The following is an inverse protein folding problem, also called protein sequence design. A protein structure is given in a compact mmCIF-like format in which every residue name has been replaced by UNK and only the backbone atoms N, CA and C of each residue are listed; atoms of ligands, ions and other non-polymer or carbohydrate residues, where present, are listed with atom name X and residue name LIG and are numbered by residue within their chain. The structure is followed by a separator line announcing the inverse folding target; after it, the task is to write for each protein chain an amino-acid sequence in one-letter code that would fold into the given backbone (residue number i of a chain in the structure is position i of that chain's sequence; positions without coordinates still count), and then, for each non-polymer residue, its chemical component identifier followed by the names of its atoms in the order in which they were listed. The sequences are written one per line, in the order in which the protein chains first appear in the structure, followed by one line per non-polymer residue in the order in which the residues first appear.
data_IF_712186581038
#
_entry.id   IF_712186581038
#
_cell.length_a   1.000
_cell.length_b   1.000
_cell.length_c   1.000
_cell.angle_alpha   90.00
_cell.angle_beta   90.00
_cell.angle_gamma   90.00
#
_symmetry.space_group_name_H-M   'P 1'
#
loop_
_entity.id
_entity.type
_entity.pdbx_description
1 polymer ?
#
# COMPACT_ATOMS: atom_id res chain seq x y z
N UNK A 1 -7.96 1.00 29.13
CA UNK A 1 -7.51 0.20 28.15
C UNK A 1 -6.12 1.21 27.11
N UNK A 2 -5.14 0.61 27.05
CA UNK A 2 -4.06 1.82 26.62
C UNK A 2 -4.61 1.26 24.34
N UNK A 3 -4.66 2.70 24.28
CA UNK A 3 -5.27 2.79 22.50
C UNK A 3 -3.80 2.40 22.21
N UNK A 4 -3.47 1.19 20.96
CA UNK A 4 -2.58 1.04 19.95
C UNK A 4 -2.20 2.13 19.28
N UNK A 5 -1.27 2.50 18.48
CA UNK A 5 -1.50 3.47 18.13
C UNK A 5 -0.51 2.48 17.00
N UNK A 6 -1.30 3.05 15.69
CA UNK A 6 -0.77 2.92 14.15
C UNK A 6 -0.34 4.00 13.36
N UNK A 7 0.66 3.81 12.67
CA UNK A 7 1.24 4.58 11.71
C UNK A 7 1.56 4.29 10.39
N UNK A 8 0.40 5.01 9.74
CA UNK A 8 0.40 4.22 8.14
C UNK A 8 1.12 5.46 7.20
N UNK A 9 2.21 4.73 6.56
CA UNK A 9 3.01 5.27 5.66
C UNK A 9 2.64 5.00 4.30
N UNK A 10 2.07 6.48 3.81
CA UNK A 10 1.89 6.05 2.27
C UNK A 10 2.12 7.06 1.01
N UNK A 11 2.29 7.08 0.06
CA UNK A 11 2.21 7.78 -0.81
C UNK A 11 0.62 8.86 -1.43
N UNK A 12 0.66 9.60 -1.56
CA UNK A 12 -0.50 10.87 -1.93
C UNK A 12 -1.85 10.36 -2.77
N UNK A 13 -0.81 9.18 -3.96
CA UNK A 13 -1.92 8.51 -4.73
C UNK A 13 -2.65 7.08 -3.94
N UNK A 14 -1.92 7.10 -3.40
CA UNK A 14 -2.69 6.01 -1.59
C UNK A 14 -3.80 6.20 -0.87
N UNK A 15 -4.00 7.82 -0.67
CA UNK A 15 -4.71 8.22 0.10
C UNK A 15 -5.89 7.24 0.78
N UNK A 16 -6.58 6.91 -0.71
CA UNK A 16 -8.33 6.04 -0.31
C UNK A 16 -7.76 5.19 0.20
N UNK A 17 -6.90 4.33 0.12
CA UNK A 17 -6.69 3.03 0.86
C UNK A 17 -6.05 3.22 2.65
N UNK A 18 -5.65 3.66 2.88
CA UNK A 18 -4.75 4.68 4.18
C UNK A 18 -5.82 5.30 4.82
N UNK A 19 -6.89 6.02 4.07
CA UNK A 19 -8.07 6.03 4.98
C UNK A 19 -9.09 5.44 4.82
N UNK A 20 -9.22 4.61 4.11
CA UNK A 20 -9.48 2.92 4.20
C UNK A 20 -9.79 2.27 5.79
N UNK A 21 -8.66 1.84 6.15
CA UNK A 21 -7.70 1.23 7.09
C UNK A 21 -8.05 2.32 8.31
N UNK A 22 -7.59 3.59 8.12
CA UNK A 22 -8.46 4.22 9.71
C UNK A 22 -9.99 4.77 10.22
N UNK A 23 -10.42 4.23 8.59
CA UNK A 23 -12.08 3.99 8.63
C UNK A 23 -12.57 2.84 9.62
N UNK A 24 -12.12 2.37 9.13
CA UNK A 24 -12.49 0.41 9.51
C UNK A 24 -12.21 0.09 10.79
N UNK A 25 -11.22 0.86 11.35
CA UNK A 25 -10.47 0.97 12.80
C UNK A 25 -10.74 1.28 14.05
N UNK A 26 -11.43 2.60 13.17
CA UNK A 26 -12.39 3.68 14.54
C UNK A 26 -13.21 3.02 15.06
N UNK A 27 -13.61 2.20 14.77
CA UNK A 27 -14.59 1.01 15.71
C UNK A 27 -13.72 -0.03 16.93
N UNK A 28 -12.33 0.32 16.83
CA UNK A 28 -11.20 -0.90 17.51
C UNK A 28 -10.79 -0.02 18.59
N UNK A 29 -9.75 -0.44 19.35
CA UNK A 29 -9.19 0.37 20.78
C UNK A 29 -8.09 0.51 19.42
N UNK A 30 -7.86 0.58 18.42
CA UNK A 30 -6.69 1.33 17.74
C UNK A 30 -6.93 2.63 17.08
N UNK A 31 -5.52 3.34 17.96
CA UNK A 31 -5.79 5.08 17.16
C UNK A 31 -4.86 5.04 16.01
N UNK A 32 -5.39 5.35 14.58
CA UNK A 32 -4.38 4.97 13.37
C UNK A 32 -3.99 6.47 13.19
N UNK A 33 -2.66 6.77 13.27
CA UNK A 33 -2.29 8.44 12.28
C UNK A 33 -2.18 7.86 11.18
N UNK A 34 -3.00 8.26 10.30
CA UNK A 34 -2.54 8.46 8.51
C UNK A 34 -2.17 9.70 8.37
N UNK A 35 -1.31 10.24 8.22
CA UNK A 35 0.16 11.62 7.51
C UNK A 35 0.64 11.17 6.95
N UNK A 36 1.22 11.97 5.66
CA UNK A 36 2.41 12.08 4.97
C UNK A 36 3.54 11.31 5.74
N UNK A 37 4.21 10.56 5.12
CA UNK A 37 5.47 10.46 5.77
C UNK A 37 6.78 11.27 5.76
N UNK A 38 7.27 11.98 7.36
CA UNK A 38 7.81 12.58 7.64
C UNK A 38 8.88 12.26 8.53
N UNK A 39 9.86 13.11 8.42
CA UNK A 39 11.01 12.65 10.23
C UNK A 39 10.57 12.27 11.19
N UNK A 40 9.65 12.94 11.77
CA UNK A 40 9.07 13.59 12.89
C UNK A 40 8.56 12.47 13.24
N UNK A 41 7.32 12.02 11.99
CA UNK A 41 6.82 11.09 12.59
C UNK A 41 7.49 9.26 12.17
N UNK A 42 8.62 9.15 11.84
CA UNK A 42 8.78 8.01 11.54
C UNK A 42 9.90 8.32 13.52
N UNK A 43 10.12 9.35 13.73
CA UNK A 43 11.28 9.29 14.99
C UNK A 43 10.05 9.16 15.96
N UNK A 44 8.59 9.35 15.85
CA UNK A 44 7.73 9.21 17.17
C UNK A 44 7.61 7.63 17.17
N UNK A 45 7.39 6.90 15.83
CA UNK A 45 7.17 5.16 15.74
C UNK A 45 8.23 4.30 16.38
N UNK A 46 10.10 5.33 16.36
CA UNK A 46 11.04 4.78 16.75
C UNK A 46 10.89 5.01 18.31
N UNK A 47 10.11 6.10 19.11
CA UNK A 47 10.21 6.67 20.39
C UNK A 47 8.86 5.78 21.15
N UNK A 48 7.92 4.94 20.47
CA UNK A 48 6.65 4.49 20.55
C UNK A 48 7.35 3.11 20.77
N UNK A 49 7.71 2.47 21.75
CA UNK A 49 7.61 1.02 21.56
C UNK A 49 7.07 -0.28 21.69
N UNK A 50 5.27 0.83 22.04
CA UNK A 50 4.19 -0.16 22.05
C UNK A 50 3.19 0.03 20.18
N UNK A 51 3.63 1.00 19.30
CA UNK A 51 3.15 1.29 18.29
C UNK A 51 3.27 0.32 17.12
N UNK A 52 2.90 -0.08 16.32
CA UNK A 52 2.98 -0.61 14.97
C UNK A 52 2.94 0.64 13.68
N UNK A 53 3.90 0.06 12.91
CA UNK A 53 4.19 1.37 11.30
C UNK A 53 3.62 0.33 10.24
N UNK A 54 2.57 0.82 9.81
CA UNK A 54 2.48 0.33 8.71
C UNK A 54 2.51 1.43 7.38
N UNK A 55 3.28 0.36 6.42
CA UNK A 55 3.64 0.76 4.99
C UNK A 55 3.24 0.43 4.05
N UNK A 56 2.73 1.29 3.08
CA UNK A 56 1.92 1.41 2.02
C UNK A 56 3.27 1.30 1.10
N UNK A 57 3.15 -0.10 0.51
CA UNK A 57 4.12 0.06 -0.28
C UNK A 57 3.47 0.06 -2.20
N UNK A 58 3.51 1.19 -2.45
CA UNK A 58 2.89 1.25 -4.05
C UNK A 58 3.90 2.07 -5.32
N UNK A 59 4.45 1.48 -6.26
CA UNK A 59 4.87 1.92 -7.58
C UNK A 59 5.08 3.12 -7.25
N UNK A 60 3.77 4.15 -7.07
CA UNK A 60 4.48 5.68 -6.62
C UNK A 60 5.15 5.88 -5.36
N UNK A 61 4.95 5.15 -4.39
CA UNK A 61 5.90 5.32 -2.99
C UNK A 61 6.99 5.20 -3.21
N UNK A 62 7.62 4.47 -3.82
CA UNK A 62 8.81 3.64 -3.93
C UNK A 62 9.44 4.95 -5.39
N UNK A 63 8.87 5.30 -6.06
CA UNK A 63 9.45 6.17 -7.30
C UNK A 63 9.21 7.69 -6.64
N UNK A 64 8.98 8.15 -5.43
CA UNK A 64 8.47 9.42 -5.15
C UNK A 64 9.98 9.60 -4.18
N UNK A 65 10.71 10.81 -4.26
CA UNK A 65 11.81 11.51 -3.80
C UNK A 65 11.28 11.63 -2.45
N UNK A 66 10.42 12.56 -2.01
CA UNK A 66 10.19 12.66 -0.34
C UNK A 66 9.50 11.67 0.58
N UNK A 67 9.22 10.19 -0.37
CA UNK A 67 9.27 8.80 0.15
C UNK A 67 10.08 8.58 0.66
N UNK A 68 10.82 7.94 -0.37
CA UNK A 68 11.96 7.40 -0.59
C UNK A 68 13.23 7.83 0.59
N UNK A 69 13.29 9.06 1.22
CA UNK A 69 14.80 9.83 1.56
C UNK A 69 14.20 9.25 3.09
N UNK A 70 12.82 9.01 3.67
CA UNK A 70 12.83 8.59 5.03
C UNK A 70 13.04 6.79 5.01
N UNK A 71 12.83 6.09 4.00
CA UNK A 71 12.90 4.31 3.85
C UNK A 71 14.01 3.97 4.42
N UNK A 72 15.39 4.43 5.20
CA UNK A 72 16.53 4.19 5.31
C UNK A 72 15.94 4.04 6.87
N UNK A 73 15.23 5.04 7.17
CA UNK A 73 14.93 5.06 9.07
C UNK A 73 13.56 4.07 9.34
N UNK A 74 12.77 4.21 8.09
CA UNK A 74 11.81 3.29 8.38
C UNK A 74 11.90 1.95 8.40
N UNK A 75 12.76 1.26 7.35
CA UNK A 75 13.43 -0.12 7.33
C UNK A 75 14.62 -0.37 8.32
N UNK A 76 14.75 0.24 9.28
CA UNK A 76 16.02 0.06 10.32
C UNK A 76 15.64 -1.32 10.55
N UNK A 77 16.52 -1.89 11.29
CA UNK A 77 16.57 -3.01 11.65
C UNK A 77 15.49 -2.70 13.34
N UNK A 78 16.14 -1.64 13.70
CA UNK A 78 15.09 -1.50 15.47
C UNK A 78 13.41 -1.70 15.19
N UNK A 79 13.32 -0.87 14.03
CA UNK A 79 11.65 -1.02 13.41
C UNK A 79 11.22 -2.18 12.91
N UNK A 80 11.99 -3.47 12.63
CA UNK A 80 11.50 -4.20 11.49
C UNK A 80 10.60 -5.39 12.13
N UNK A 81 10.87 -4.91 13.59
CA UNK A 81 9.46 -6.31 14.78
C UNK A 81 8.64 -5.25 14.57
N UNK A 82 8.16 -3.97 14.70
CA UNK A 82 6.72 -3.07 14.61
C UNK A 82 6.36 -2.67 13.30
N UNK A 83 7.22 -3.20 11.80
CA UNK A 83 6.82 -2.26 10.31
C UNK A 83 6.13 -3.93 9.74
N UNK A 84 5.09 -3.71 9.77
CA UNK A 84 4.19 -4.31 8.39
C UNK A 84 4.33 -3.59 7.27
N UNK A 85 4.50 -4.34 6.07
CA UNK A 85 4.76 -3.63 4.85
C UNK A 85 3.48 -4.25 4.23
N UNK A 86 2.49 -3.31 3.59
CA UNK A 86 1.66 -3.98 2.83
C UNK A 86 1.98 -3.16 1.26
N UNK A 87 1.83 -4.54 0.26
CA UNK A 87 1.99 -4.11 -1.12
C UNK A 87 0.59 -3.97 -1.61
N UNK A 88 0.30 -2.31 -1.96
CA UNK A 88 -0.68 -2.00 -2.81
C UNK A 88 -0.46 -1.35 -4.25
N UNK A 89 -1.54 -1.05 -4.99
CA UNK A 89 -1.09 -0.50 -6.75
C UNK A 89 -0.68 0.94 -6.37
N UNK A 90 -0.25 0.89 -7.32
CA UNK A 90 -0.24 2.06 -7.93
C UNK A 90 -0.98 2.60 -8.69
N UNK A 91 -1.35 4.54 -9.03
CA UNK A 91 -2.20 4.77 -9.73
C UNK A 91 -1.97 5.96 -10.35
N UNK A 92 -2.13 6.47 -11.05
CA UNK A 92 -1.49 8.06 -12.16
C UNK A 92 -3.01 8.23 -12.64
N UNK A 93 -3.33 9.56 -12.91
CA UNK A 93 -4.10 9.68 -13.67
C UNK A 93 -4.01 9.19 -15.42
N UNK A 94 -5.05 9.04 -15.71
CA UNK A 94 -5.43 8.40 -17.57
C UNK A 94 -5.22 9.71 -18.12
N UNK A 95 -3.83 9.31 -18.98
CA UNK A 95 -3.95 10.48 -20.22
C UNK A 95 -4.91 10.92 -21.05
N UNK A 96 -5.13 11.97 -20.92
CA UNK A 96 -6.36 12.50 -21.99
C UNK A 96 -7.69 12.42 -21.15
N UNK A 97 -8.00 12.02 -19.73
CA UNK A 97 -9.37 11.84 -19.07
C UNK A 97 -9.00 12.41 -17.83
N UNK A 98 -10.18 11.97 -16.89
CA UNK A 98 -10.11 12.76 -15.15
C UNK A 98 -10.07 11.68 -14.69
N UNK A 99 -10.00 10.32 -15.61
CA UNK A 99 -9.69 9.11 -14.71
C UNK A 99 -8.72 8.81 -14.05
N UNK A 100 -8.75 7.98 -13.23
CA UNK A 100 -7.36 7.21 -12.43
C UNK A 100 -7.47 5.62 -13.17
N UNK A 101 -6.41 5.77 -13.49
CA UNK A 101 -5.80 4.04 -13.96
C UNK A 101 -5.12 3.69 -12.75
N UNK A 102 -5.40 2.11 -12.30
CA UNK A 102 -4.71 1.52 -11.27
C UNK A 102 -4.02 0.86 -11.86
N UNK A 103 -2.19 0.55 -11.22
CA UNK A 103 -1.54 -0.94 -11.79
C UNK A 103 -1.08 -1.55 -10.43
N UNK A 104 -0.62 -2.66 -11.32
CA UNK A 104 0.27 -3.14 -10.01
C UNK A 104 1.58 -3.23 -9.90
N UNK A 105 1.98 -2.66 -8.41
CA UNK A 105 3.01 -2.89 -7.67
C UNK A 105 3.52 -4.12 -8.02
N UNK A 106 4.74 -4.40 -8.42
CA UNK A 106 5.72 -5.59 -8.18
C UNK A 106 6.82 -5.32 -7.72
N UNK A 107 7.43 -6.30 -6.82
CA UNK A 107 8.58 -5.81 -6.50
C UNK A 107 9.30 -7.12 -5.98
N UNK A 108 8.81 -8.49 -6.12
CA UNK A 108 9.68 -9.77 -5.55
C UNK A 108 10.01 -10.44 -6.90
N UNK A 109 10.51 -10.11 -7.70
CA UNK A 109 11.75 -10.33 -8.87
C UNK A 109 12.54 -9.49 -9.19
N UNK A 110 13.74 -10.24 -9.76
CA UNK A 110 15.39 -9.12 -9.60
C UNK A 110 14.83 -8.42 -10.87
N UNK A 111 13.81 -8.50 -12.02
CA UNK A 111 13.61 -7.79 -13.12
C UNK A 111 12.71 -6.62 -12.54
N UNK A 112 11.93 -7.10 -11.57
CA UNK A 112 11.08 -5.86 -11.01
C UNK A 112 12.27 -4.77 -10.39
N UNK A 113 12.83 -5.25 -9.60
CA UNK A 113 13.90 -4.45 -9.03
C UNK A 113 14.75 -3.79 -9.82
N UNK A 114 15.68 -3.99 -10.90
CA UNK A 114 16.19 -3.30 -12.24
C UNK A 114 15.02 -2.37 -12.76
N UNK A 115 13.98 -2.73 -12.46
CA UNK A 115 13.03 -1.38 -13.08
C UNK A 115 12.65 -0.39 -12.27
N UNK A 116 13.22 -0.90 -11.36
CA UNK A 116 13.11 0.47 -10.04
C UNK A 116 14.30 1.69 -10.30
N UNK A 117 15.42 0.41 -10.25
CA UNK A 117 16.58 0.75 -10.37
C UNK A 117 17.16 2.25 -11.52
N UNK A 118 16.65 1.33 -13.03
CA UNK A 118 16.81 2.02 -14.39
C UNK A 118 15.78 3.61 -14.10
N UNK A 119 14.27 3.29 -13.52
CA UNK A 119 13.46 4.91 -12.76
C UNK A 119 14.55 5.50 -12.07
N UNK A 120 15.23 5.32 -11.51
CA UNK A 120 15.83 6.32 -10.84
C UNK A 120 17.15 6.94 -11.48
N UNK A 121 17.89 5.94 -12.13
CA UNK A 121 19.10 6.29 -13.34
C UNK A 121 18.28 7.50 -13.87
N UNK A 122 17.30 7.18 -14.74
CA UNK A 122 16.64 8.12 -15.74
C UNK A 122 16.51 9.31 -15.31
N UNK A 123 15.28 9.25 -13.99
CA UNK A 123 15.66 10.88 -13.04
C UNK A 123 16.65 11.57 -12.32
N UNK A 124 17.47 10.80 -12.04
CA UNK A 124 18.94 11.25 -11.47
C UNK A 124 19.48 11.97 -13.06
N UNK A 125 19.24 11.78 -14.27
CA UNK A 125 19.67 12.41 -15.52
C UNK A 125 19.01 13.28 -15.60
N UNK A 126 17.79 13.51 -15.53
CA UNK A 126 16.46 14.41 -16.09
C UNK A 126 16.86 15.18 -14.75
N UNK A 127 17.02 15.33 -13.25
CA UNK A 127 17.32 16.42 -12.45
C UNK A 127 18.84 17.21 -12.61
N UNK A 128 19.96 16.21 -13.24
CA UNK A 128 21.24 16.59 -13.15
C UNK A 128 20.77 18.00 -14.63
N UNK A 129 19.97 17.47 -15.62
CA UNK A 129 19.78 18.47 -16.98
C UNK A 129 19.09 19.50 -16.61
N UNK A 130 17.93 19.31 -15.43
CA UNK A 130 17.43 20.48 -15.26
C UNK A 130 18.29 21.76 -14.40
N UNK A 131 18.72 21.11 -13.41
CA UNK A 131 20.17 21.61 -12.29
C UNK A 131 20.77 22.29 -13.33
N UNK A 132 21.21 21.89 -14.48
CA UNK A 132 22.59 23.33 -15.25
C UNK A 132 21.42 24.26 -16.14
N UNK A 133 20.21 24.27 -15.88
CA UNK A 133 19.33 25.20 -16.24
C UNK A 133 18.53 26.03 -15.32
N UNK A 134 18.65 25.50 -14.31
CA UNK A 134 17.72 26.23 -13.17
C UNK A 134 18.25 27.67 -13.19
N UNK A 135 17.82 28.73 -12.02
CA UNK A 135 18.03 29.43 -11.51
C UNK A 135 19.09 29.14 -9.90
N UNK A 136 19.93 30.37 -9.47
CA UNK A 136 20.48 30.17 -8.06
C UNK A 136 19.38 29.57 -7.08
N UNK A 137 18.34 30.54 -7.31
CA UNK A 137 17.08 29.97 -5.80
C UNK A 137 16.80 28.61 -6.04
N UNK A 138 16.63 27.91 -7.04
CA UNK A 138 15.95 26.43 -7.35
C UNK A 138 16.95 25.31 -6.93
N UNK A 139 18.42 25.75 -7.19
CA UNK A 139 19.87 25.20 -6.95
C UNK A 139 19.71 24.07 -5.93
N UNK A 140 19.68 24.91 -4.65
CA UNK A 140 19.78 23.74 -3.97
C UNK A 140 18.75 22.68 -3.52
N UNK A 141 17.85 22.98 -3.50
CA UNK A 141 16.37 22.05 -3.78
C UNK A 141 16.60 21.24 -4.62
N UNK A 142 17.15 21.47 -6.08
CA UNK A 142 17.34 20.47 -6.81
C UNK A 142 18.44 19.49 -6.73
N UNK A 143 19.30 20.09 -5.63
CA UNK A 143 20.96 19.46 -5.72
C UNK A 143 20.24 18.19 -4.71
N UNK A 144 20.07 18.67 -3.60
CA UNK A 144 19.18 17.35 -2.52
C UNK A 144 18.14 16.44 -3.25
N UNK A 145 17.34 17.33 -4.33
CA UNK A 145 16.58 15.82 -5.35
C UNK A 145 17.60 15.04 -5.59
N UNK A 146 18.56 15.21 -6.63
CA UNK A 146 19.55 14.94 -7.16
C UNK A 146 20.45 13.90 -6.46
N UNK A 147 20.58 14.07 -5.30
CA UNK A 147 21.55 13.25 -4.43
C UNK A 147 20.31 11.90 -3.71
N UNK A 148 19.49 11.97 -3.63
CA UNK A 148 18.37 11.47 -3.33
C UNK A 148 18.41 10.36 -4.47
N UNK A 149 17.77 10.68 -5.86
CA UNK A 149 18.02 10.20 -6.91
C UNK A 149 19.66 9.11 -7.52
N UNK A 150 20.45 10.17 -7.40
CA UNK A 150 21.21 9.24 -7.20
C UNK A 150 21.84 8.23 -6.22
N UNK A 151 21.67 8.35 -5.01
CA UNK A 151 21.18 7.42 -4.11
C UNK A 151 20.76 6.31 -4.27
N UNK A 152 19.58 6.61 -4.75
CA UNK A 152 18.73 5.12 -5.59
C UNK A 152 19.00 4.69 -6.51
N UNK A 153 19.65 5.20 -7.54
CA UNK A 153 20.28 5.04 -8.84
C UNK A 153 21.23 3.72 -8.22
N UNK A 154 22.12 4.55 -7.73
CA UNK A 154 23.48 3.26 -6.88
C UNK A 154 23.01 1.86 -6.25
N UNK A 155 22.26 1.77 -5.76
CA UNK A 155 21.48 0.58 -5.18
C UNK A 155 20.28 0.91 -3.81
N UNK A 156 20.25 1.86 -3.09
CA UNK A 156 19.62 2.04 -2.17
C UNK A 156 18.10 1.47 -2.77
N UNK A 157 17.44 1.95 -3.74
CA UNK A 157 16.74 1.24 -3.99
C UNK A 157 16.06 -0.32 -3.54
N UNK A 158 17.01 -1.18 -4.40
CA UNK A 158 17.37 -2.16 -4.40
C UNK A 158 17.38 -3.08 -3.14
N UNK A 159 18.15 -2.27 -1.97
CA UNK A 159 18.63 -2.77 -0.39
C UNK A 159 16.84 -2.74 -0.02
N UNK A 160 16.28 -1.60 -0.05
CA UNK A 160 15.30 -1.60 0.25
C UNK A 160 13.82 -2.26 -0.17
N UNK A 161 13.93 -2.64 -1.10
CA UNK A 161 13.00 -3.67 -1.81
C UNK A 161 13.66 -4.67 -1.34
N UNK A 162 14.56 -5.52 -1.14
CA UNK A 162 14.94 -6.43 -0.58
C UNK A 162 14.53 -6.83 0.90
N UNK A 163 14.45 -5.81 1.29
CA UNK A 163 14.63 -5.43 3.36
C UNK A 163 13.37 -5.73 3.13
N UNK A 164 11.86 -5.03 2.32
CA UNK A 164 10.38 -5.10 2.23
C UNK A 164 10.12 -6.64 1.82
N UNK A 165 10.57 -7.67 0.96
CA UNK A 165 10.45 -8.94 0.77
C UNK A 165 11.14 -9.75 1.78
N UNK A 166 12.23 -9.20 2.94
CA UNK A 166 12.65 -10.07 3.63
C UNK A 166 11.89 -9.96 4.97
N UNK A 167 10.78 -9.01 5.03
CA UNK A 167 9.76 -8.78 6.11
C UNK A 167 8.16 -9.23 6.06
N UNK A 168 8.65 -10.35 4.83
CA UNK A 168 7.60 -10.96 4.42
C UNK A 168 5.83 -10.10 4.10
N UNK A 169 6.23 -9.54 2.88
CA UNK A 169 5.21 -7.90 3.02
C UNK A 169 3.57 -9.08 2.36
N UNK A 170 2.96 -8.34 3.02
CA UNK A 170 1.17 -8.81 2.63
C UNK A 170 0.71 -7.82 1.45
N UNK A 171 0.04 -8.93 0.25
CA UNK A 171 -0.92 -7.92 -0.93
C UNK A 171 -2.08 -7.75 -0.15
N UNK A 172 -2.14 -6.33 -0.59
CA UNK A 172 -3.31 -5.25 -0.11
C UNK A 172 -5.05 -6.36 -0.35
N UNK A 173 -5.43 -7.19 -1.19
CA UNK A 173 -6.34 -8.08 -1.04
C UNK A 173 -6.27 -8.65 0.56
N UNK A 174 -5.14 -9.17 0.76
CA UNK A 174 -4.91 -10.56 1.63
C UNK A 174 -5.39 -9.30 3.02
N UNK A 175 -4.66 -8.59 3.41
CA UNK A 175 -4.55 -7.62 4.47
C UNK A 175 -6.09 -7.27 4.85
N UNK A 176 -6.80 -6.81 3.62
CA UNK A 176 -8.42 -6.65 3.50
C UNK A 176 -9.49 -7.60 4.02
N UNK A 177 -9.05 -8.67 3.18
CA UNK A 177 -9.67 -9.81 3.70
C UNK A 177 -9.86 -10.66 4.94
N UNK A 178 -9.04 -10.73 5.37
CA UNK A 178 -8.83 -10.76 6.88
C UNK A 178 -9.40 -10.15 7.71
N UNK A 179 -9.69 -8.87 7.54
CA UNK A 179 -10.52 -7.80 8.43
C UNK A 179 -9.10 -7.48 9.36
N UNK A 180 -7.85 -7.22 8.96
CA UNK A 180 -6.92 -6.55 9.35
C UNK A 180 -5.98 -7.64 10.39
N UNK A 181 -6.60 -9.29 10.23
CA UNK A 181 -6.05 -10.00 11.70
C UNK A 181 -4.38 -9.68 11.77
N UNK A 182 -3.85 -9.93 10.49
CA UNK A 182 -2.35 -9.77 10.76
C UNK A 182 -2.20 -8.00 11.75
N UNK A 183 -2.66 -7.20 11.20
CA UNK A 183 -2.33 -6.08 12.09
C UNK A 183 -2.77 -6.45 13.82
N UNK A 184 -3.93 -6.66 13.82
CA UNK A 184 -3.85 -7.39 15.47
C UNK A 184 -3.52 -8.28 16.39
N UNK A 185 -2.82 -9.54 15.30
CA UNK A 185 -1.99 -9.90 15.69
C UNK A 185 -0.57 -9.48 16.06
N UNK A 186 -0.35 -8.82 15.20
CA UNK A 186 1.28 -8.21 15.27
C UNK A 186 1.27 -7.30 16.67
N UNK A 187 -0.05 -6.44 16.79
CA UNK A 187 -0.10 -5.05 17.73
C UNK A 187 -0.68 -6.20 19.46
N UNK A 188 -0.29 -7.38 19.33
CA UNK A 188 -0.30 -8.54 20.45
C UNK A 188 -1.85 -8.05 21.34
N UNK A 189 -2.87 -7.00 20.39
CA UNK A 189 -4.51 -7.19 20.59
C UNK A 189 -4.81 -8.43 20.88
N UNK A 190 -5.13 -9.37 20.41
CA UNK A 190 -5.95 -10.91 20.24
C UNK A 190 -7.01 -10.38 19.18
N UNK A 191 -7.73 -11.72 18.84
CA UNK A 191 -8.85 -11.65 18.02
C UNK A 191 -9.44 -10.03 17.83
N UNK A 192 -9.65 -9.30 17.74
CA UNK A 192 -10.50 -7.91 18.02
C UNK A 192 -11.19 -7.89 16.62
N UNK A 193 -11.60 -9.20 15.88
CA UNK A 193 -13.09 -9.04 14.81
C UNK A 193 -13.31 -7.84 14.48
N UNK A 194 -13.14 -7.26 13.64
CA UNK A 194 -13.60 -6.22 12.64
C UNK A 194 -15.52 -7.19 12.42
N UNK A 195 -15.92 -7.17 13.11
CA UNK A 195 -17.02 -7.45 13.16
C UNK A 195 -17.96 -7.29 11.80
N UNK A 196 -17.54 -8.10 10.66
CA UNK A 196 -18.82 -8.55 9.20
C UNK A 196 -20.03 -7.93 9.72
N UNK A 197 -20.68 -6.75 9.47
CA UNK A 197 -21.69 -6.21 9.76
C UNK A 197 -22.54 -6.98 8.67
N UNK A 198 -22.52 -8.47 8.64
CA UNK A 198 -23.77 -9.21 7.83
C UNK A 198 -25.49 -8.55 8.35
N UNK A 199 -25.83 -7.65 8.03
CA UNK A 199 -27.17 -7.27 8.60
C UNK A 199 -27.90 -8.78 8.42
N UNK A 200 -28.48 -8.75 9.84
CA UNK A 200 -29.31 -9.30 10.22
C UNK A 200 -30.78 -8.48 10.42
N UNK A 201 -31.47 -8.31 9.30
CA UNK A 201 -32.84 -8.08 9.33
C UNK A 201 -33.67 -9.27 9.13
N UNK A 202 -33.91 -10.42 10.70
CA UNK A 202 -35.29 -10.78 10.50
C UNK A 202 -36.38 -10.13 10.47
N UNK A 203 -37.18 -10.50 9.57
CA UNK A 203 -38.74 -10.26 8.94
C UNK A 203 -38.64 -11.52 8.20
N UNK A 204 -39.84 -12.16 8.50
CA UNK A 204 -40.48 -13.02 7.54
C UNK A 204 -40.70 -12.53 6.39
N UNK A 205 -40.74 -13.66 5.18
CA UNK A 205 -42.12 -14.23 4.42
C UNK A 205 -40.93 -15.50 3.42
N UNK A 206 -42.51 -16.47 3.42
CA UNK A 206 -42.12 -17.66 2.68
C UNK A 206 -41.44 -17.63 1.13
N UNK A 207 -40.68 -18.04 0.51
CA UNK A 207 -40.81 -18.01 -0.50
C UNK A 207 -41.23 -19.48 -1.26
N UNK A 208 -42.57 -19.13 -2.09
CA UNK A 208 -43.29 -20.85 -2.84
C UNK A 208 -42.11 -20.84 -4.02
N UNK A 209 -41.95 -22.36 -3.60
CA UNK A 209 -41.40 -23.30 -4.74
C UNK A 209 -42.21 -23.12 -6.04
N UNK A 210 -41.14 -22.66 -7.05
CA UNK A 210 -41.72 -23.00 -8.65
C UNK A 210 -41.42 -24.05 -8.97
N UNK A 211 -42.16 -24.85 -9.40
CA UNK A 211 -41.66 -26.17 -10.24
C UNK A 211 -41.82 -25.33 -11.56
N UNK A 212 -40.85 -26.15 -11.55
CA UNK A 212 -40.40 -26.10 -13.73
C UNK A 212 -41.04 -27.16 -14.04
N UNK A 213 -41.99 -27.01 -15.20
CA UNK A 213 -42.56 -27.91 -16.22
C UNK A 213 -41.44 -28.65 -16.77
N UNK A 214 -41.10 -29.48 -16.95
CA UNK A 214 -40.43 -30.52 -17.79
C UNK A 214 -41.39 -30.58 -19.12
N UNK A 215 -40.42 -29.87 -20.12
CA UNK A 215 -40.87 -30.08 -21.26
C UNK A 215 -40.22 -31.29 -21.95
N UNK A 216 -40.98 -32.09 -22.74
CA UNK A 216 -40.73 -33.40 -23.39
C UNK A 216 -40.44 -32.68 -24.95
N UNK A 217 -39.07 -33.00 -25.29
CA UNK A 217 -38.97 -32.58 -27.27
C UNK A 217 -39.31 -33.92 -27.41
N UNK A 218 -40.17 -33.80 -28.59
CA UNK A 218 -40.54 -35.05 -29.83
C UNK A 218 -39.75 -35.60 -30.57
N UNK A 219 -39.16 -36.62 -30.39
CA UNK A 219 -38.37 -37.43 -31.65
C UNK A 219 -39.13 -36.77 -32.87
N UNK A 220 -38.04 -36.34 -33.81
CA UNK A 220 -38.24 -36.59 -35.36
C UNK A 220 -37.86 -37.54 -35.94
N UNK A 221 -38.45 -39.10 -36.33
CA UNK A 221 -38.29 -39.17 -37.44
C UNK A 221 -37.96 -38.97 -38.55
N UNK A 222 -36.49 -39.96 -39.29
CA UNK A 222 -36.45 -39.30 -40.58
C UNK A 222 -36.98 -40.22 -41.47
N UNK A 223 -37.85 -39.63 -42.87
CA UNK A 223 -37.99 -40.21 -43.89
C UNK A 223 -36.88 -40.95 -45.06
N UNK A 224 -37.34 -42.44 -45.04
CA UNK A 224 -36.77 -43.18 -46.22
C UNK A 224 -35.98 -42.45 -47.13
#
# INVERSE_FOLDING_TARGET
MQDHTVYIFFSEANSIEANQIAKDLRQTNINCIVNKTTAEKVEQLTQDKGATGLLLVSDNYLKSIEKTSHLDQILDKSLSAQLIPVITHGRRLKVGTSDMEVYPTKIQTLNNVMYYRDFWYEEWISLRKKSKKAAAIEQEALNEQKEIAKKMSVGSISNYIRKINSSDPVEWDEFCADGYQMLFDHAELGASSVAETVGTDADSEEIPVIEIPVVEEPLVEEPV
#
